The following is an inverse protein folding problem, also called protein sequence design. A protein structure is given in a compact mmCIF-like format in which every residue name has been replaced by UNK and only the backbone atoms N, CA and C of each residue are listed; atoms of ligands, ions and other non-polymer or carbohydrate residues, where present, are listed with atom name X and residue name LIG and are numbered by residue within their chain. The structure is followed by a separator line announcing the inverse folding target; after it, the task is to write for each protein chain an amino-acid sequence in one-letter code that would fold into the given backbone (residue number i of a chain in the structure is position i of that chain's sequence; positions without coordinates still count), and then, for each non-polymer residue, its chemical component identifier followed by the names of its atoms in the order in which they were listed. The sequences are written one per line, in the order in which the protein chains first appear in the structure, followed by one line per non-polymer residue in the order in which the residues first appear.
data_IF_252264690820
#
_entry.id   IF_252264690820
#
_cell.length_a   1.000
_cell.length_b   1.000
_cell.length_c   1.000
_cell.angle_alpha   90.00
_cell.angle_beta   90.00
_cell.angle_gamma   90.00
#
_symmetry.space_group_name_H-M   'P 1'
#
loop_
_entity.id
_entity.type
_entity.pdbx_description
1 polymer ?
#
# COMPACT_ATOMS: atom_id res chain seq x y z
N UNK A 1 17.24 20.84 -15.10
CA UNK A 1 18.16 20.56 -14.46
C UNK A 1 19.08 19.40 -14.87
N UNK A 2 20.39 19.17 -16.03
CA UNK A 2 20.56 18.27 -16.76
C UNK A 2 22.17 18.38 -16.72
N UNK A 3 23.00 17.77 -15.44
CA UNK A 3 24.10 18.21 -15.55
C UNK A 3 24.89 17.08 -14.68
N UNK A 4 23.89 16.37 -14.57
CA UNK A 4 24.46 14.76 -14.43
C UNK A 4 25.07 13.75 -15.32
N UNK A 5 25.36 14.08 -16.58
CA UNK A 5 25.84 12.88 -17.65
C UNK A 5 27.16 13.32 -17.66
N UNK A 6 27.54 14.40 -17.57
CA UNK A 6 29.25 14.98 -18.32
C UNK A 6 29.93 14.55 -16.65
N UNK A 7 29.20 14.31 -15.64
CA UNK A 7 30.50 14.49 -14.43
C UNK A 7 30.41 13.00 -14.04
N UNK A 8 29.64 11.88 -14.75
CA UNK A 8 29.83 10.33 -14.84
C UNK A 8 30.76 10.31 -15.33
N UNK A 9 31.05 10.77 -16.82
CA UNK A 9 32.02 10.57 -18.09
C UNK A 9 33.46 10.85 -17.43
N UNK A 10 33.27 11.64 -17.05
CA UNK A 10 34.91 12.18 -16.53
C UNK A 10 35.68 11.32 -15.53
N UNK A 11 34.66 10.81 -14.39
CA UNK A 11 34.82 10.11 -13.30
C UNK A 11 34.91 8.76 -13.82
N UNK A 12 34.72 8.17 -14.87
CA UNK A 12 35.39 6.84 -15.56
C UNK A 12 36.49 7.67 -16.03
N UNK A 13 36.29 8.18 -17.10
CA UNK A 13 38.13 8.30 -17.90
C UNK A 13 38.96 8.31 -16.53
N UNK A 14 39.16 9.38 -15.48
CA UNK A 14 39.74 9.27 -14.41
C UNK A 14 40.29 7.75 -13.65
N UNK A 15 39.20 7.41 -13.46
CA UNK A 15 38.97 6.00 -12.58
C UNK A 15 39.65 4.70 -13.22
N UNK A 16 39.61 4.41 -14.55
CA UNK A 16 40.84 3.63 -15.59
C UNK A 16 42.09 3.99 -15.67
N UNK A 17 42.27 5.85 -15.51
CA UNK A 17 43.12 6.33 -16.04
C UNK A 17 44.23 5.67 -14.12
N UNK A 18 43.87 6.13 -13.39
CA UNK A 18 44.44 5.38 -12.23
C UNK A 18 44.42 3.95 -12.24
N UNK A 19 43.47 3.16 -12.61
CA UNK A 19 43.11 1.90 -12.66
C UNK A 19 44.60 1.07 -13.30
N UNK A 20 44.57 1.86 -14.71
CA UNK A 20 46.20 1.06 -15.67
C UNK A 20 47.52 1.46 -14.83
N UNK A 21 47.31 3.03 -14.33
CA UNK A 21 48.43 3.40 -14.03
C UNK A 21 49.10 2.69 -12.40
N UNK A 22 48.18 2.27 -12.17
CA UNK A 22 47.79 1.75 -10.64
C UNK A 22 48.94 -0.31 -11.28
N UNK A 23 47.87 -0.73 -11.98
CA UNK A 23 48.54 -1.91 -12.39
C UNK A 23 50.04 -2.14 -13.13
N UNK A 24 50.07 -0.79 -14.19
CA UNK A 24 51.27 -0.53 -14.43
C UNK A 24 52.70 -0.80 -13.58
N UNK A 25 52.27 -0.03 -12.40
CA UNK A 25 53.52 0.31 -11.77
C UNK A 25 53.70 -0.74 -10.55
N UNK A 26 52.82 -1.65 -10.49
CA UNK A 26 52.79 -3.30 -10.35
C UNK A 26 53.44 -4.01 -10.66
N UNK A 27 53.27 -4.16 -12.16
CA UNK A 27 53.90 -5.11 -13.08
C UNK A 27 55.27 -4.47 -13.01
N UNK A 28 55.52 -3.18 -13.17
CA UNK A 28 57.11 -3.03 -13.15
C UNK A 28 57.97 -3.20 -12.12
N UNK A 29 57.32 -3.10 -10.91
CA UNK A 29 57.80 -3.38 -9.70
C UNK A 29 58.40 -5.02 -9.11
N UNK A 30 57.39 -5.39 -9.71
CA UNK A 30 57.38 -7.31 -9.48
C UNK A 30 58.41 -7.41 -10.90
N UNK A 31 58.63 -6.70 -12.14
CA UNK A 31 59.63 -7.40 -12.47
C UNK A 31 61.17 -6.79 -12.20
N UNK A 32 60.94 -5.40 -12.06
CA UNK A 32 62.11 -5.14 -11.46
C UNK A 32 62.65 -6.29 -10.44
N UNK A 33 61.70 -6.22 -8.96
CA UNK A 33 62.12 -7.59 -8.49
C UNK A 33 62.71 -8.63 -8.98
N UNK A 34 62.32 -9.81 -10.25
CA UNK A 34 63.03 -10.98 -10.85
C UNK A 34 64.17 -10.51 -11.51
N UNK A 35 64.52 -9.36 -11.34
CA UNK A 35 65.95 -9.03 -11.79
C UNK A 35 67.28 -8.84 -11.82
N UNK A 36 67.12 -8.71 -10.42
CA UNK A 36 68.20 -8.57 -9.50
C UNK A 36 68.67 -9.78 -9.10
N UNK A 37 69.29 -10.77 -9.31
CA UNK A 37 70.37 -11.77 -9.02
C UNK A 37 71.35 -10.96 -8.15
N UNK A 38 71.36 -11.59 -6.97
CA UNK A 38 71.45 -11.23 -5.58
C UNK A 38 73.05 -11.14 -5.33
N UNK A 39 73.78 -9.72 -5.55
CA UNK A 39 74.80 -10.45 -5.01
C UNK A 39 74.90 -8.69 -4.11
N UNK A 40 75.19 -8.50 -2.85
CA UNK A 40 76.03 -7.76 -1.53
C UNK A 40 74.91 -6.89 -1.00
N UNK A 41 75.36 -7.13 0.29
CA UNK A 41 74.62 -7.04 1.80
C UNK A 41 74.20 -5.94 1.86
N UNK A 42 74.25 -4.83 1.46
CA UNK A 42 74.31 -3.38 1.82
C UNK A 42 73.37 -2.88 1.32
N UNK A 43 73.38 -3.38 -0.61
CA UNK A 43 71.86 -1.82 -1.18
C UNK A 43 71.08 -3.15 -1.18
N UNK A 44 70.80 -4.02 -0.63
CA UNK A 44 69.37 -5.03 -0.36
C UNK A 44 68.55 -4.53 0.99
N UNK A 45 69.39 -3.85 2.02
CA UNK A 45 68.64 -3.07 2.75
C UNK A 45 68.10 -1.56 2.61
N UNK A 46 68.39 -0.82 1.73
CA UNK A 46 68.43 0.23 1.04
C UNK A 46 67.09 0.10 0.02
N UNK A 47 67.40 -1.08 -0.21
CA UNK A 47 66.12 -1.51 -1.79
C UNK A 47 64.76 -1.82 -0.90
N UNK A 48 65.03 -2.79 0.39
CA UNK A 48 63.69 -2.85 0.66
C UNK A 48 62.97 -1.37 1.27
N UNK A 49 63.70 -0.94 1.03
CA UNK A 49 62.82 0.86 2.04
C UNK A 49 61.84 1.60 0.09
N UNK A 50 62.18 0.85 -0.54
CA UNK A 50 61.52 2.03 -1.80
C UNK A 50 61.36 1.04 -2.64
N UNK A 51 61.09 -0.76 -2.38
CA UNK A 51 60.60 -1.71 -3.20
C UNK A 51 59.05 -1.76 -2.67
N UNK A 52 58.46 -0.79 -1.68
CA UNK A 52 56.92 -0.77 -1.83
C UNK A 52 56.78 0.08 -1.75
N UNK A 53 57.35 1.40 -2.02
CA UNK A 53 56.39 2.39 -2.40
C UNK A 53 55.49 2.49 -3.73
N UNK A 54 55.92 1.81 -4.50
CA UNK A 54 54.75 1.92 -5.69
C UNK A 54 53.56 1.06 -5.47
N UNK A 55 53.45 -0.24 -4.94
CA UNK A 55 52.51 -0.98 -4.05
C UNK A 55 51.54 -0.25 -3.02
N UNK A 56 52.32 0.52 -2.36
CA UNK A 56 51.35 1.35 -1.43
C UNK A 56 50.56 2.46 -2.16
N UNK A 57 51.54 2.80 -3.24
CA UNK A 57 50.40 4.03 -4.10
C UNK A 57 49.20 3.32 -4.74
N UNK A 58 49.70 2.17 -5.43
CA UNK A 58 48.78 1.31 -6.17
C UNK A 58 47.25 0.86 -5.45
N UNK A 59 47.63 0.71 -3.62
CA UNK A 59 46.51 0.27 -3.12
C UNK A 59 46.20 1.29 -2.62
N UNK A 60 46.61 2.46 -2.00
CA UNK A 60 46.10 3.98 -1.81
C UNK A 60 44.81 4.05 -2.92
N UNK A 61 45.60 4.79 -3.95
CA UNK A 61 44.68 4.93 -5.33
C UNK A 61 43.53 3.81 -5.50
N UNK A 62 43.28 2.65 -5.53
CA UNK A 62 42.34 1.64 -5.48
C UNK A 62 41.62 1.72 -4.19
N UNK A 63 41.91 2.45 -2.97
CA UNK A 63 41.13 2.95 -1.81
C UNK A 63 40.03 4.19 -2.58
N UNK A 64 41.28 4.55 -2.79
CA UNK A 64 40.53 6.02 -3.06
C UNK A 64 38.97 6.17 -4.18
N UNK A 65 39.80 5.07 -5.27
CA UNK A 65 38.42 4.80 -6.43
C UNK A 65 37.26 4.19 -5.43
N UNK A 66 37.66 3.15 -5.10
CA UNK A 66 36.36 2.01 -4.21
C UNK A 66 35.46 3.33 -2.89
N UNK A 67 36.34 4.18 -2.73
CA UNK A 67 35.79 5.45 -1.34
C UNK A 67 34.58 5.94 -2.28
N UNK A 68 34.83 6.65 -3.41
CA UNK A 68 34.07 7.51 -4.08
C UNK A 68 32.98 6.44 -4.77
N UNK A 69 33.09 5.61 -5.37
CA UNK A 69 32.13 4.59 -5.91
C UNK A 69 31.23 4.44 -4.90
N UNK A 70 31.37 4.55 -3.80
CA UNK A 70 30.87 4.40 -3.00
C UNK A 70 29.73 5.54 -2.54
N UNK A 71 30.51 6.72 -2.03
CA UNK A 71 29.74 7.59 -1.54
C UNK A 71 28.78 8.03 -3.14
N UNK A 72 28.98 7.64 -4.11
CA UNK A 72 28.01 8.08 -5.18
C UNK A 72 26.80 6.81 -5.42
N UNK A 73 27.42 6.28 -4.81
CA UNK A 73 25.57 5.17 -4.62
C UNK A 73 24.90 5.06 -3.32
N UNK A 74 25.55 6.09 -2.46
CA UNK A 74 24.56 5.90 -1.01
C UNK A 74 23.44 7.55 -1.26
N UNK A 75 24.37 8.80 -1.86
CA UNK A 75 23.26 9.38 -2.01
C UNK A 75 22.43 9.22 -3.26
N UNK A 76 22.71 8.66 -4.43
CA UNK A 76 21.79 8.25 -5.53
C UNK A 76 20.58 7.11 -4.86
N UNK A 77 20.57 5.86 -3.82
CA UNK A 77 20.08 5.70 -2.80
C UNK A 77 19.25 6.34 -1.70
N UNK A 78 19.69 7.79 -1.34
CA UNK A 78 19.53 8.66 -0.41
C UNK A 78 18.16 9.25 -0.85
N UNK A 79 18.31 9.77 -1.94
CA UNK A 79 17.78 10.48 -2.97
C UNK A 79 16.12 10.03 -3.36
N UNK A 80 16.80 8.41 -3.69
CA UNK A 80 15.52 7.85 -3.97
C UNK A 80 14.46 6.98 -2.96
N UNK A 81 15.05 6.84 -1.75
CA UNK A 81 14.09 6.92 -0.72
C UNK A 81 13.62 7.80 -0.07
N UNK A 82 14.18 9.19 -0.28
CA UNK A 82 13.51 10.21 0.18
C UNK A 82 11.88 10.83 -1.01
N UNK A 83 12.28 9.63 -2.48
CA UNK A 83 11.45 10.11 -3.04
C UNK A 83 10.10 9.47 -2.78
N UNK A 84 10.89 8.00 -2.78
CA UNK A 84 9.70 7.03 -2.08
C UNK A 84 9.06 7.15 -0.82
N UNK A 85 9.63 7.94 0.46
CA UNK A 85 9.13 8.46 1.43
C UNK A 85 7.82 9.62 1.29
N UNK A 86 7.95 10.84 0.44
CA UNK A 86 7.02 11.50 -0.02
C UNK A 86 5.91 11.15 -0.89
N UNK A 87 5.98 10.43 -2.16
CA UNK A 87 4.82 9.35 -2.56
C UNK A 87 4.28 8.81 -1.59
N UNK A 88 4.79 8.06 -0.56
CA UNK A 88 3.66 7.24 0.65
C UNK A 88 2.94 7.87 1.57
N UNK A 89 3.73 9.24 1.78
CA UNK A 89 2.63 10.14 2.23
C UNK A 89 1.96 10.46 1.59
N UNK A 90 2.10 10.83 0.50
CA UNK A 90 1.19 11.86 -0.73
C UNK A 90 0.05 10.43 -0.71
N UNK A 91 0.05 9.66 -1.26
CA UNK A 91 -0.44 8.25 -1.04
C UNK A 91 -1.07 8.58 0.35
N UNK A 92 -0.93 8.24 1.53
CA UNK A 92 -1.55 8.26 2.36
C UNK A 92 -2.65 9.47 2.68
N UNK A 93 -2.13 10.18 2.23
CA UNK A 93 -2.91 11.43 2.38
C UNK A 93 -4.32 11.77 1.23
N UNK A 94 -3.86 10.81 0.84
CA UNK A 94 -5.01 10.86 -1.03
C UNK A 94 -6.07 9.36 -0.09
N UNK A 95 -5.15 8.84 0.40
CA UNK A 95 -6.44 7.51 0.78
C UNK A 95 -7.32 8.22 2.41
N UNK A 96 -6.43 8.57 3.12
CA UNK A 96 -7.33 9.25 4.05
C UNK A 96 -8.61 10.10 3.27
N UNK A 97 -7.90 11.01 2.46
CA UNK A 97 -9.41 11.84 1.81
C UNK A 97 -10.49 11.13 1.01
N UNK A 98 -9.95 9.96 0.44
CA UNK A 98 -11.06 9.33 -0.32
C UNK A 98 -11.44 8.65 0.93
N UNK A 99 -11.23 7.93 1.90
CA UNK A 99 -11.82 7.19 3.25
C UNK A 99 -13.15 8.26 3.71
N UNK A 100 -12.85 9.58 3.75
CA UNK A 100 -13.37 10.75 4.23
C UNK A 100 -14.31 11.02 3.55
N UNK A 101 -13.83 11.43 2.34
CA UNK A 101 -14.98 11.59 1.22
C UNK A 101 -16.30 10.26 1.06
N UNK A 102 -15.62 9.17 1.20
CA UNK A 102 -16.90 8.04 1.44
C UNK A 102 -17.33 8.03 2.80
N UNK A 103 -17.26 8.76 3.94
CA UNK A 103 -17.58 8.91 4.89
C UNK A 103 -18.84 9.83 5.42
N UNK A 104 -19.05 10.43 4.12
CA UNK A 104 -20.31 11.53 3.84
C UNK A 104 -22.14 10.63 3.40
N UNK A 105 -21.32 9.29 4.02
CA UNK A 105 -23.04 8.28 4.63
C UNK A 105 -22.69 8.79 6.20
N UNK A 106 -22.78 9.99 6.24
CA UNK A 106 -22.77 10.31 7.44
C UNK A 106 -23.51 9.47 8.55
N UNK A 107 -23.39 9.72 10.21
CA UNK A 107 -23.42 8.41 11.11
C UNK A 107 -25.23 8.95 11.34
N UNK A 108 -25.76 9.87 10.65
CA UNK A 108 -27.15 10.37 10.18
C UNK A 108 -28.25 9.09 9.85
N UNK A 109 -29.46 9.23 10.88
CA UNK A 109 -30.26 9.10 10.09
C UNK A 109 -30.75 9.61 8.36
N UNK A 110 -30.98 8.54 7.63
CA UNK A 110 -31.49 9.02 6.32
C UNK A 110 -32.46 8.97 5.97
N UNK A 111 -33.71 9.61 5.79
CA UNK A 111 -35.13 9.90 5.29
C UNK A 111 -35.39 9.46 3.78
N UNK A 112 -35.60 8.58 3.32
CA UNK A 112 -35.72 8.18 1.58
C UNK A 112 -37.15 7.95 1.52
N UNK A 113 -37.90 8.70 0.30
CA UNK A 113 -39.35 8.18 0.04
C UNK A 113 -39.19 7.71 -1.34
N UNK A 114 -39.32 6.04 -1.44
CA UNK A 114 -39.80 5.06 -2.64
C UNK A 114 -40.82 5.41 -3.24
N UNK A 115 -40.86 5.23 -4.46
CA UNK A 115 -41.98 5.41 -5.22
C UNK A 115 -42.15 3.88 -6.08
N UNK A 116 -43.83 3.66 -6.04
CA UNK A 116 -43.84 1.93 -6.30
C UNK A 116 -43.44 1.73 -8.01
N UNK A 117 -43.35 3.23 -8.77
CA UNK A 117 -43.22 2.47 -10.03
C UNK A 117 -41.75 2.48 -10.12
N UNK A 118 -40.74 3.06 -9.60
CA UNK A 118 -39.13 2.75 -10.20
C UNK A 118 -38.53 2.30 -8.77
N UNK A 119 -37.40 1.32 -9.29
CA UNK A 119 -36.42 1.19 -8.02
C UNK A 119 -35.73 2.40 -7.74
N UNK A 120 -35.10 2.18 -6.65
CA UNK A 120 -33.70 3.77 -6.19
C UNK A 120 -33.08 3.03 -5.35
N UNK A 121 -31.75 3.76 -5.55
CA UNK A 121 -30.56 3.05 -5.40
C UNK A 121 -29.95 4.49 -4.00
N UNK A 122 -29.85 3.34 -3.01
CA UNK A 122 -29.39 3.90 -1.59
C UNK A 122 -28.32 3.41 -1.37
N UNK A 123 -27.54 4.24 -0.73
CA UNK A 123 -25.72 4.27 -0.33
C UNK A 123 -24.85 4.24 -1.59
N UNK A 124 -25.03 5.36 -2.07
CA UNK A 124 -24.55 5.47 -3.42
C UNK A 124 -24.20 4.18 -4.57
N UNK A 125 -25.33 3.43 -4.67
CA UNK A 125 -25.06 2.83 -5.97
C UNK A 125 -25.40 1.05 -5.15
N UNK A 126 -24.73 0.83 -3.92
CA UNK A 126 -24.45 -0.21 -3.64
C UNK A 126 -26.16 -1.43 -3.05
N UNK A 127 -26.52 -0.66 -2.99
CA UNK A 127 -27.98 -1.23 -2.62
C UNK A 127 -29.38 -0.72 -3.22
N UNK A 128 -30.08 -0.96 -3.87
CA UNK A 128 -31.54 -1.41 -5.10
C UNK A 128 -32.19 -1.38 -4.15
N UNK A 129 -33.18 -0.48 -4.19
CA UNK A 129 -34.49 -0.76 -3.06
C UNK A 129 -35.79 -0.89 -4.28
N UNK A 130 -36.98 -1.55 -4.31
CA UNK A 130 -37.86 -1.62 -5.63
C UNK A 130 -38.82 -1.48 -4.20
N UNK A 131 -39.96 -0.61 -4.34
CA UNK A 131 -41.40 -0.79 -3.55
C UNK A 131 -42.69 -1.51 -4.66
N UNK A 132 -43.18 -2.56 -4.43
CA UNK A 132 -43.95 -3.03 -4.70
C UNK A 132 -45.36 -2.98 -4.14
N UNK A 133 -46.68 -2.99 -4.68
CA UNK A 133 -47.64 -2.33 -4.55
C UNK A 133 -48.12 -3.54 -3.62
N UNK A 134 -48.77 -3.74 -2.47
CA UNK A 134 -49.72 -5.08 -2.15
C UNK A 134 -51.02 -5.18 -2.63
N UNK A 135 -51.05 -4.20 -3.78
CA UNK A 135 -52.70 -3.78 -4.92
C UNK A 135 -53.70 -3.64 -3.56
N UNK A 136 -54.71 -4.20 -3.64
CA UNK A 136 -56.11 -3.25 -3.43
C UNK A 136 -56.24 -3.75 -1.27
N UNK A 137 -55.59 -4.75 -0.98
CA UNK A 137 -55.68 -5.74 0.10
C UNK A 137 -54.41 -6.21 1.05
N UNK A 138 -53.15 -6.09 0.41
CA UNK A 138 -51.84 -6.31 0.75
C UNK A 138 -51.17 -4.98 1.52
N UNK A 139 -50.45 -5.45 2.45
CA UNK A 139 -49.43 -4.26 2.80
C UNK A 139 -48.64 -3.87 1.86
N UNK A 140 -47.81 -2.99 1.49
CA UNK A 140 -46.75 -3.04 0.52
C UNK A 140 -45.72 -3.78 0.77
N UNK A 141 -45.02 -4.36 0.25
CA UNK A 141 -43.51 -5.01 0.27
C UNK A 141 -42.13 -4.11 -0.71
N UNK A 142 -41.36 -4.22 0.56
CA UNK A 142 -39.51 -4.16 -0.32
C UNK A 142 -38.58 -4.84 -0.39
N UNK A 143 -38.49 -5.05 -1.81
CA UNK A 143 -37.72 -6.23 -2.48
C UNK A 143 -36.67 -4.96 -2.42
N UNK A 144 -35.56 -6.04 -2.06
CA UNK A 144 -33.52 -5.45 -1.80
C UNK A 144 -32.99 -5.79 -3.02
N UNK A 145 -31.67 -5.61 -3.86
CA UNK A 145 -30.45 -5.88 -4.30
C UNK A 145 -29.67 -5.42 -3.65
N UNK A 146 -28.24 -6.13 -3.55
CA UNK A 146 -26.97 -6.00 -3.00
C UNK A 146 -27.30 -6.14 -1.79
N UNK A 147 -27.85 -6.79 -0.70
CA UNK A 147 -27.71 -7.41 0.79
C UNK A 147 -27.64 -8.58 1.00
N UNK A 148 -27.21 -8.84 2.12
CA UNK A 148 -27.32 -10.43 2.22
C UNK A 148 -28.52 -11.04 2.45
N UNK A 149 -29.35 -10.22 3.31
CA UNK A 149 -30.94 -10.19 3.48
C UNK A 149 -31.66 -9.18 4.30
N UNK A 150 -32.91 -9.19 5.10
CA UNK A 150 -33.62 -8.51 5.59
C UNK A 150 -34.29 -9.22 6.62
N UNK A 151 -34.49 -8.91 7.80
CA UNK A 151 -34.80 -9.75 9.42
C UNK A 151 -35.71 -8.66 9.69
N UNK A 152 -36.99 -8.90 10.36
CA UNK A 152 -37.69 -8.14 11.33
C UNK A 152 -36.98 -8.11 12.70
N UNK A 153 -36.17 -9.13 12.77
CA UNK A 153 -35.08 -8.97 14.13
C UNK A 153 -33.92 -8.24 14.06
N UNK A 154 -33.26 -7.73 15.12
CA UNK A 154 -32.03 -6.97 14.79
C UNK A 154 -30.86 -8.05 14.78
N UNK A 155 -31.21 -9.33 15.41
CA UNK A 155 -29.94 -10.23 15.15
C UNK A 155 -30.66 -11.87 14.21
N UNK A 156 -31.94 -11.90 13.67
CA UNK A 156 -33.05 -12.54 13.00
C UNK A 156 -31.57 -13.66 11.97
N UNK A 157 -31.98 -14.06 11.34
CA UNK A 157 -32.22 -15.16 10.29
C UNK A 157 -32.25 -13.77 9.18
N UNK A 158 -31.27 -13.43 8.01
CA UNK A 158 -30.90 -12.83 7.58
C UNK A 158 -30.79 -13.40 5.81
N UNK A 159 -32.22 -14.08 5.89
CA UNK A 159 -32.11 -15.22 4.53
C UNK A 159 -33.51 -14.56 3.55
N UNK A 160 -33.66 -14.05 3.61
CA UNK A 160 -34.68 -12.76 2.31
C UNK A 160 -33.94 -11.96 2.07
N UNK A 161 -34.70 -11.62 0.67
CA UNK A 161 -34.85 -10.50 0.36
C UNK A 161 -35.73 -9.46 0.13
N UNK A 162 -37.07 -9.98 0.30
CA UNK A 162 -38.28 -8.93 0.24
C UNK A 162 -38.53 -9.12 1.72
N UNK A 163 -39.46 -8.20 1.93
CA UNK A 163 -40.11 -7.63 3.33
C UNK A 163 -41.38 -7.27 3.59
N UNK A 164 -42.63 -7.25 3.64
CA UNK A 164 -43.88 -6.53 3.99
C UNK A 164 -43.74 -5.60 4.95
N UNK A 165 -43.99 -4.59 4.50
CA UNK A 165 -43.68 -3.19 5.17
C UNK A 165 -45.34 -2.87 5.61
N UNK A 166 -45.27 -2.00 6.42
CA UNK A 166 -46.65 -1.21 7.16
C UNK A 166 -46.22 0.01 7.95
N UNK A 167 -46.75 1.24 8.09
CA UNK A 167 -46.93 2.24 8.61
C UNK A 167 -46.44 1.41 10.21
N UNK A 168 -45.23 2.29 10.85
CA UNK A 168 -44.79 1.75 11.76
C UNK A 168 -43.96 0.91 12.18
N UNK A 169 -44.28 -0.11 11.68
CA UNK A 169 -43.28 -1.32 11.25
C UNK A 169 -41.83 -1.32 11.16
N UNK A 170 -40.88 -2.09 12.11
CA UNK A 170 -39.64 -2.00 12.54
C UNK A 170 -38.95 -3.37 11.29
N UNK A 171 -37.83 -3.14 10.53
CA UNK A 171 -37.68 -4.27 10.33
C UNK A 171 -35.73 -3.85 10.14
N UNK A 172 -34.87 -4.69 9.65
CA UNK A 172 -33.26 -4.27 9.48
C UNK A 172 -33.13 -5.84 8.39
N UNK A 173 -32.06 -4.78 7.80
CA UNK A 173 -31.27 -5.57 6.42
C UNK A 173 -29.84 -5.63 6.92
N UNK A 174 -28.95 -6.21 6.67
CA UNK A 174 -27.53 -6.72 6.31
C UNK A 174 -27.36 -6.41 4.67
N UNK A 175 -25.93 -5.29 4.40
CA UNK A 175 -25.45 -5.29 4.07
C UNK A 175 -24.16 -6.29 3.41
N UNK A 176 -23.36 -6.28 1.94
CA UNK A 176 -22.45 -7.29 1.65
C UNK A 176 -20.81 -7.29 2.86
N UNK A 177 -20.93 -6.18 3.11
CA UNK A 177 -19.95 -5.88 4.10
C UNK A 177 -20.32 -6.20 5.76
N UNK A 178 -21.41 -6.91 5.56
CA UNK A 178 -22.19 -7.36 6.85
C UNK A 178 -22.25 -6.19 8.13
N UNK A 179 -23.04 -4.89 7.71
CA UNK A 179 -22.92 -4.20 8.43
C UNK A 179 -24.65 -4.21 8.31
N UNK A 180 -25.36 -3.91 9.84
CA UNK A 180 -26.87 -4.17 9.86
C UNK A 180 -27.43 -2.79 10.00
N UNK A 181 -28.40 -2.36 9.08
CA UNK A 181 -28.69 -1.22 9.29
C UNK A 181 -30.52 -1.19 9.94
N UNK A 182 -30.63 -0.50 10.59
CA UNK A 182 -32.59 -0.63 11.18
C UNK A 182 -33.12 0.77 9.73
N UNK A 183 -34.72 -0.22 9.72
CA UNK A 183 -35.68 0.81 8.81
C UNK A 183 -36.61 0.60 9.40
N UNK A 184 -37.13 1.90 10.19
CA UNK A 184 -38.69 2.57 10.44
C UNK A 184 -39.80 2.66 8.95
N UNK A 185 -40.84 2.38 9.24
CA UNK A 185 -41.36 2.43 8.06
C UNK A 185 -42.39 4.01 8.71
N UNK A 186 -41.90 5.34 7.98
CA UNK A 186 -42.85 6.11 8.49
C UNK A 186 -44.37 6.15 8.27
N UNK A 187 -44.84 6.36 6.96
CA UNK A 187 -45.68 6.07 5.51
C UNK A 187 -45.44 5.12 4.64
N UNK A 188 -47.00 4.57 4.50
CA UNK A 188 -47.06 3.76 3.43
C UNK A 188 -48.43 4.05 2.40
N UNK A 189 -49.01 5.37 2.87
CA UNK A 189 -50.04 5.52 1.65
C UNK A 189 -49.31 6.44 0.37
N UNK A 190 -49.71 5.81 -0.79
CA UNK A 190 -49.38 6.11 -1.97
C UNK A 190 -47.41 6.28 -2.02
N UNK A 191 -46.94 6.30 -1.17
CA UNK A 191 -45.52 6.38 -1.46
C UNK A 191 -44.78 5.33 0.03
N UNK A 192 -44.03 5.31 -0.28
CA UNK A 192 -43.53 4.37 0.86
C UNK A 192 -41.64 5.39 1.56
N UNK A 193 -42.25 6.00 2.68
CA UNK A 193 -41.73 6.75 3.58
C UNK A 193 -40.59 5.49 4.11
N UNK A 194 -39.14 5.71 4.46
CA UNK A 194 -38.45 5.02 5.27
C UNK A 194 -37.43 5.80 6.10
N UNK A 195 -37.14 5.64 7.31
CA UNK A 195 -36.00 6.02 7.81
C UNK A 195 -34.60 5.08 8.06
N UNK A 196 -33.93 5.14 7.42
CA UNK A 196 -33.18 4.04 7.58
C UNK A 196 -31.25 4.50 8.65
N UNK A 197 -31.01 3.88 9.15
CA UNK A 197 -30.41 4.11 10.32
C UNK A 197 -29.30 3.31 10.38
N UNK A 198 -27.90 3.42 11.09
CA UNK A 198 -26.81 2.60 10.95
C UNK A 198 -27.36 1.90 12.08
N UNK A 199 -27.47 0.64 12.54
CA UNK A 199 -27.08 -0.19 14.20
C UNK A 199 -25.79 -0.29 14.34
N UNK A 200 -25.66 -0.14 15.60
CA UNK A 200 -24.33 0.01 16.13
C UNK A 200 -23.76 -1.48 16.48
N UNK A 201 -24.88 -2.41 15.88
CA UNK A 201 -24.38 -3.73 16.88
C UNK A 201 -22.89 -4.43 16.22
N UNK A 202 -22.24 -4.81 16.90
CA UNK A 202 -20.95 -5.25 16.70
C UNK A 202 -21.51 -6.78 16.90
N UNK A 203 -21.73 -7.56 15.65
CA UNK A 203 -22.02 -8.83 15.68
C UNK A 203 -21.07 -9.47 15.89
N UNK A 204 -20.65 -10.09 17.39
CA UNK A 204 -19.83 -10.87 17.84
C UNK A 204 -19.96 -12.00 16.82
N UNK A 205 -18.85 -11.87 15.87
CA UNK A 205 -18.27 -13.21 15.17
C UNK A 205 -17.46 -13.96 15.91
N UNK A 206 -18.38 -15.17 16.54
CA UNK A 206 -17.69 -16.59 16.96
C UNK A 206 -16.74 -17.18 16.03
N UNK A 207 -15.44 -16.38 15.51
CA UNK A 207 -15.14 -17.04 14.99
C UNK A 207 -14.37 -17.96 16.22
N UNK A 208 -14.91 -19.16 16.38
CA UNK A 208 -13.73 -20.22 16.74
C UNK A 208 -12.68 -20.24 16.59
N UNK A 209 -11.58 -20.22 16.80
CA UNK A 209 -10.77 -20.40 16.87
C UNK A 209 -10.34 -21.84 16.31
N UNK A 210 -9.65 -22.06 15.14
CA UNK A 210 -9.48 -23.43 14.07
C UNK A 210 -8.26 -23.74 15.26
N UNK A 211 -8.42 -24.60 16.41
CA UNK A 211 -7.09 -25.00 16.57
C UNK A 211 -6.19 -25.74 15.53
N UNK A 212 -4.98 -25.37 15.28
CA UNK A 212 -3.66 -26.10 14.68
C UNK A 212 -3.63 -27.10 15.51
N UNK A 213 -3.76 -28.30 14.89
CA UNK A 213 -3.47 -29.28 16.07
C UNK A 213 -2.02 -29.40 15.53
N UNK A 214 -1.48 -29.75 16.50
CA UNK A 214 0.05 -29.46 16.31
C UNK A 214 0.68 -31.21 15.95
N UNK A 215 1.61 -30.33 15.06
CA UNK A 215 2.86 -31.39 14.53
C UNK A 215 3.28 -32.27 15.67
N UNK A 216 3.05 -33.63 15.73
CA UNK A 216 3.80 -34.25 15.95
C UNK A 216 4.72 -35.65 15.29
#
# INVERSE_FOLDING_TARGET
METNHHTSFFVVIIGAFFFFSGIYSIVISLINLGQHKSDSTIETKLFKFNAPVGITYGIAALLVVVGIVKLDKQEAQDDEMQKLKNKNVDLAIKNHRLMTSDSAVSQGVIQETFSFFNPQSIFNGKVLVQAESGGFTGDPSLKFTGIIGVSPLQKGPFDTLNIETAKGKRFYFMTNDSIVWGVNTIDDVGNLTLEIYKDNLKLKTNKKPVLSDSIK
#
